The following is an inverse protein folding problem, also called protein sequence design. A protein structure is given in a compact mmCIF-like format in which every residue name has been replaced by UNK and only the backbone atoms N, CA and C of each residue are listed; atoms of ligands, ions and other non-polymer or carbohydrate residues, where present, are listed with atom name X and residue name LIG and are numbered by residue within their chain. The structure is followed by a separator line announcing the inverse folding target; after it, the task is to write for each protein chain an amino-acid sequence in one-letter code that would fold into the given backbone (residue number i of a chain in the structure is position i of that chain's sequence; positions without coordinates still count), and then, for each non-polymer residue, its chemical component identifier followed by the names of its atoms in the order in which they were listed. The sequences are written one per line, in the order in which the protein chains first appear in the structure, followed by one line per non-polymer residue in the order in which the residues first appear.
data_IF_609954831397
#
_entry.id   IF_609954831397
#
_cell.length_a   1.000
_cell.length_b   1.000
_cell.length_c   1.000
_cell.angle_alpha   90.00
_cell.angle_beta   90.00
_cell.angle_gamma   90.00
#
_symmetry.space_group_name_H-M   'P 1'
#
loop_
_entity.id
_entity.type
_entity.pdbx_description
1 polymer ?
#
# COMPACT_ATOMS: atom_id res chain seq x y z
N UNK A 1 -13.15 -5.80 16.64
CA UNK A 1 -13.70 -6.09 17.94
C UNK A 1 -13.39 -7.63 17.74
N UNK A 2 -12.30 -7.98 18.89
CA UNK A 2 -11.91 -9.71 19.02
C UNK A 2 -13.58 -9.98 20.15
N UNK A 3 -13.98 -10.94 19.36
CA UNK A 3 -14.75 -11.59 20.01
C UNK A 3 -14.52 -13.40 20.44
N UNK A 4 -14.44 -13.34 21.82
CA UNK A 4 -13.91 -14.87 22.83
C UNK A 4 -14.78 -15.67 22.46
N UNK A 5 -14.79 -16.39 21.04
CA UNK A 5 -15.72 -17.73 21.16
C UNK A 5 -15.66 -18.47 22.24
N UNK A 6 -15.85 -18.52 23.64
CA UNK A 6 -16.05 -19.42 24.59
C UNK A 6 -16.04 -20.88 23.92
N UNK A 7 -15.27 -21.96 23.98
CA UNK A 7 -15.46 -23.12 23.86
C UNK A 7 -15.39 -23.67 25.39
N UNK A 8 -16.64 -24.54 25.94
CA UNK A 8 -16.18 -25.21 26.97
C UNK A 8 -15.77 -26.32 26.83
N UNK A 9 -14.58 -26.54 27.60
CA UNK A 9 -14.23 -28.10 27.66
C UNK A 9 -13.93 -28.40 28.18
N UNK A 10 -14.74 -29.10 29.03
CA UNK A 10 -14.89 -29.73 30.11
C UNK A 10 -13.36 -30.96 30.13
N UNK A 11 -12.04 -30.85 31.15
CA UNK A 11 -11.50 -32.28 31.10
C UNK A 11 -10.38 -31.52 31.72
N UNK A 12 -9.16 -31.80 32.95
CA UNK A 12 -8.16 -31.79 33.40
C UNK A 12 -7.26 -32.51 32.46
N UNK A 13 -6.57 -31.42 31.74
CA UNK A 13 -5.46 -31.62 31.15
C UNK A 13 -4.47 -30.76 30.59
N UNK A 14 -3.35 -30.03 30.85
CA UNK A 14 -2.98 -28.65 30.60
C UNK A 14 -2.87 -28.30 29.16
N UNK A 15 -3.89 -27.92 28.44
CA UNK A 15 -4.38 -27.33 27.63
C UNK A 15 -2.93 -26.17 27.57
N UNK A 16 -2.26 -26.32 26.53
CA UNK A 16 -1.24 -25.02 26.48
C UNK A 16 -2.25 -24.48 24.81
N UNK A 17 -2.90 -23.48 25.34
CA UNK A 17 -4.17 -22.83 24.55
C UNK A 17 -3.30 -22.39 23.00
N UNK A 18 -2.45 -22.19 22.50
CA UNK A 18 -2.10 -21.57 21.41
C UNK A 18 -3.53 -20.66 20.68
N UNK A 19 -2.84 -19.44 21.39
CA UNK A 19 -3.99 -18.41 20.97
C UNK A 19 -3.79 -18.42 19.22
N UNK A 20 -4.19 -18.19 18.41
CA UNK A 20 -4.00 -17.91 16.98
C UNK A 20 -5.16 -16.55 17.00
N UNK A 21 -4.26 -15.43 17.84
CA UNK A 21 -5.25 -13.96 17.49
C UNK A 21 -5.42 -13.21 16.43
N UNK A 22 -6.38 -13.99 16.01
CA UNK A 22 -6.65 -13.23 14.28
C UNK A 22 -7.54 -11.69 14.70
N UNK A 23 -6.34 -10.32 14.99
CA UNK A 23 -7.14 -9.76 15.34
C UNK A 23 -7.62 -8.76 13.67
N UNK A 24 -9.13 -9.01 13.94
CA UNK A 24 -9.07 -7.86 12.60
C UNK A 24 -8.76 -6.52 12.76
N UNK A 25 -8.60 -6.21 11.46
CA UNK A 25 -8.36 -4.72 11.23
C UNK A 25 -9.37 -3.86 12.01
N UNK A 26 -8.72 -2.49 12.38
CA UNK A 26 -10.09 -1.61 12.95
C UNK A 26 -10.10 -0.62 11.76
N UNK A 27 -11.45 -0.10 11.88
CA UNK A 27 -11.85 0.97 10.77
C UNK A 27 -10.48 2.21 10.05
N UNK A 28 -10.35 2.69 11.72
CA UNK A 28 -8.87 3.36 10.95
C UNK A 28 -7.51 2.74 10.24
N UNK A 29 -7.51 1.50 10.72
CA UNK A 29 -6.59 1.04 10.06
C UNK A 29 -6.64 0.58 9.01
N UNK A 30 -8.14 -0.08 8.29
CA UNK A 30 -8.72 0.21 6.96
C UNK A 30 -8.26 1.46 6.18
N UNK A 31 -9.14 2.56 6.50
CA UNK A 31 -9.10 3.77 5.81
C UNK A 31 -7.67 3.87 5.82
N UNK A 32 -6.62 4.42 6.51
CA UNK A 32 -5.36 4.42 6.35
C UNK A 32 -4.43 3.22 5.19
N UNK A 33 -4.94 1.79 4.89
CA UNK A 33 -4.64 0.60 4.64
C UNK A 33 -4.89 0.70 2.54
N UNK A 34 -6.21 1.84 2.98
CA UNK A 34 -6.92 2.38 1.28
C UNK A 34 -6.51 3.29 0.74
N UNK A 35 -6.03 4.31 1.72
CA UNK A 35 -5.31 5.72 1.63
C UNK A 35 -3.61 5.24 0.75
N UNK A 36 -2.99 4.23 1.65
CA UNK A 36 -1.88 3.73 1.42
C UNK A 36 -1.80 3.31 -0.10
N UNK A 37 -2.77 1.84 -0.57
CA UNK A 37 -2.62 1.66 -1.95
C UNK A 37 -3.29 2.49 -3.05
N UNK A 38 -4.05 3.67 -2.68
CA UNK A 38 -4.27 4.82 -3.33
C UNK A 38 -2.70 5.05 -3.52
N UNK A 39 -1.93 5.75 -2.71
CA UNK A 39 -0.90 6.29 -2.69
C UNK A 39 0.09 5.61 -3.30
N UNK A 40 0.13 3.99 -3.65
CA UNK A 40 1.34 3.54 -4.13
C UNK A 40 0.77 3.20 -5.55
N UNK A 41 -0.06 3.59 -5.60
CA UNK A 41 -0.99 2.89 -7.50
C UNK A 41 -1.54 1.69 -7.62
N UNK A 42 -2.07 1.14 -6.30
CA UNK A 42 -2.72 -0.10 -6.26
C UNK A 42 -4.64 0.17 -6.50
N UNK A 43 -4.78 1.41 -6.23
CA UNK A 43 -6.12 1.72 -6.04
C UNK A 43 -6.17 3.21 -7.16
N UNK A 44 -7.02 2.98 -8.27
CA UNK A 44 -7.08 4.45 -8.92
C UNK A 44 -7.86 5.12 -7.33
N UNK A 45 -6.76 6.92 -8.19
CA UNK A 45 -7.33 7.67 -7.53
C UNK A 45 -8.93 8.36 -7.40
N UNK A 46 -8.95 8.99 -6.11
CA UNK A 46 -10.62 9.16 -6.10
C UNK A 46 -11.08 10.32 -6.74
N UNK A 47 -11.89 10.36 -7.79
CA UNK A 47 -12.25 11.55 -8.47
C UNK A 47 -13.65 12.14 -7.79
N UNK A 48 -13.29 13.89 -7.72
CA UNK A 48 -14.12 13.86 -7.05
C UNK A 48 -15.38 14.54 -7.82
N UNK A 49 -15.51 13.90 -8.85
CA UNK A 49 -16.15 14.11 -10.06
C UNK A 49 -17.40 12.75 -10.37
N UNK A 50 -16.71 12.13 -10.10
CA UNK A 50 -17.02 10.36 -9.94
C UNK A 50 -17.36 9.99 -8.27
N UNK A 51 -18.44 9.49 -7.93
CA UNK A 51 -18.23 8.62 -6.42
C UNK A 51 -18.21 7.18 -6.34
N UNK A 52 -17.09 7.04 -6.96
CA UNK A 52 -16.77 6.00 -7.71
C UNK A 52 -16.19 5.28 -6.14
N UNK A 53 -17.13 4.77 -5.16
CA UNK A 53 -16.76 3.64 -4.06
C UNK A 53 -15.97 2.66 -4.60
N UNK A 54 -15.40 2.26 -3.94
CA UNK A 54 -14.03 1.22 -4.48
C UNK A 54 -14.82 0.23 -3.58
N UNK A 55 -15.04 -0.75 -4.22
CA UNK A 55 -16.32 -1.75 -3.95
C UNK A 55 -14.79 -3.07 -2.89
N UNK A 56 -15.49 -3.97 -2.15
CA UNK A 56 -14.66 -4.43 -1.56
C UNK A 56 -13.93 -5.13 -1.57
N UNK A 57 -14.43 -5.85 -3.33
CA UNK A 57 -13.57 -6.66 -4.18
C UNK A 57 -12.56 -6.06 -4.82
N UNK A 58 -12.39 -4.88 -5.36
CA UNK A 58 -11.33 -3.66 -5.89
C UNK A 58 -10.24 -3.79 -4.66
N UNK A 59 -10.55 -3.53 -3.75
CA UNK A 59 -10.03 -3.22 -2.08
C UNK A 59 -8.45 -4.40 -2.13
N UNK A 60 -9.59 -5.36 -2.19
CA UNK A 60 -8.96 -6.92 -2.06
C UNK A 60 -8.22 -7.37 -3.19
N UNK A 61 -8.51 -6.89 -4.39
CA UNK A 61 -7.24 -7.15 -5.73
C UNK A 61 -6.28 -6.63 -5.48
N UNK A 62 -6.42 -5.15 -4.85
CA UNK A 62 -5.58 -4.70 -4.81
C UNK A 62 -4.16 -4.68 -3.48
N UNK A 63 -4.77 -5.67 -2.20
CA UNK A 63 -4.23 -6.05 -1.10
C UNK A 63 -3.35 -7.30 -1.66
N UNK A 64 -4.20 -8.38 -2.63
CA UNK A 64 -3.64 -9.34 -3.20
C UNK A 64 -1.92 -8.91 -4.20
N UNK A 65 -2.29 -7.83 -5.11
CA UNK A 65 -1.36 -7.25 -5.94
C UNK A 65 -0.03 -6.64 -4.89
N UNK A 66 -0.69 -5.88 -3.98
CA UNK A 66 0.39 -5.30 -3.18
C UNK A 66 1.16 -6.29 -2.66
N UNK A 67 0.75 -7.50 -1.95
CA UNK A 67 1.13 -8.35 -1.13
C UNK A 67 1.77 -8.85 -1.90
N UNK A 68 2.11 -9.61 -3.16
CA UNK A 68 2.37 -10.17 -4.40
C UNK A 68 3.61 -9.40 -4.39
N UNK A 69 3.80 -8.13 -4.85
CA UNK A 69 5.18 -7.20 -5.30
C UNK A 69 5.84 -7.20 -3.82
N UNK A 70 5.27 -7.33 -2.87
CA UNK A 70 6.25 -7.07 -1.12
C UNK A 70 6.36 -8.58 -1.19
N UNK A 71 6.43 -9.72 -1.94
CA UNK A 71 6.62 -10.93 -1.59
C UNK A 71 6.32 -11.25 -0.13
N UNK A 72 4.97 -10.81 0.37
CA UNK A 72 3.92 -11.55 1.03
C UNK A 72 2.97 -12.63 0.35
N UNK A 73 2.46 -13.37 1.48
CA UNK A 73 1.18 -14.47 0.98
C UNK A 73 0.10 -13.68 0.48
N UNK A 74 -0.77 -13.87 -0.48
CA UNK A 74 -1.86 -12.58 -1.31
C UNK A 74 -2.96 -13.19 -0.60
N UNK A 75 -3.24 -12.84 0.72
CA UNK A 75 -4.16 -13.32 1.82
C UNK A 75 -5.32 -12.31 0.99
N UNK A 76 -5.05 -11.00 0.64
CA UNK A 76 -6.20 -9.82 0.11
C UNK A 76 -6.12 -9.13 1.10
N UNK A 77 -5.85 -9.35 2.60
CA UNK A 77 -6.70 -8.65 3.66
C UNK A 77 -5.09 -7.84 4.49
N UNK A 78 -6.27 -7.30 5.17
CA UNK A 78 -4.96 -6.51 6.26
C UNK A 78 -4.46 -7.02 6.69
N UNK A 79 -3.48 -8.46 6.98
CA UNK A 79 -3.00 -8.90 7.73
C UNK A 79 -1.87 -8.07 8.55
N UNK A 80 -1.63 -8.52 10.11
CA UNK A 80 -0.21 -8.14 10.82
C UNK A 80 1.13 -7.73 9.93
N UNK A 81 1.19 -8.89 8.77
CA UNK A 81 2.62 -9.05 7.84
C UNK A 81 2.19 -7.34 7.33
N UNK A 82 1.07 -7.32 6.50
CA UNK A 82 0.73 -6.39 5.82
C UNK A 82 0.59 -5.11 6.37
N UNK A 83 0.11 -5.13 7.36
CA UNK A 83 -0.35 -3.57 8.26
C UNK A 83 1.68 -3.23 8.93
N UNK A 84 2.48 -4.20 9.49
CA UNK A 84 3.88 -4.02 9.95
C UNK A 84 4.72 -3.26 8.35
N UNK A 85 4.37 -4.16 7.42
CA UNK A 85 5.13 -3.67 5.96
C UNK A 85 4.47 -2.09 5.77
N UNK A 86 3.27 -1.59 5.80
CA UNK A 86 2.52 -0.49 5.42
C UNK A 86 3.24 0.85 6.25
N UNK A 87 3.82 0.60 7.75
CA UNK A 87 3.96 1.15 8.81
C UNK A 87 5.65 1.31 7.93
N UNK A 88 6.88 0.67 7.28
CA UNK A 88 7.72 0.94 7.28
C UNK A 88 8.26 2.20 6.26
N UNK A 89 9.24 3.16 6.92
CA UNK A 89 9.51 4.74 6.18
C UNK A 89 10.13 3.62 5.01
N UNK A 90 9.74 4.24 3.94
CA UNK A 90 9.87 4.02 2.03
C UNK A 90 9.62 5.11 1.25
N UNK A 91 10.70 4.54 -0.16
CA UNK A 91 10.44 5.98 -0.89
C UNK A 91 8.79 6.20 -1.63
N UNK A 92 9.36 7.39 -1.58
CA UNK A 92 7.26 8.07 -2.24
C UNK A 92 6.88 7.98 -3.80
N UNK A 93 7.58 7.24 -4.02
CA UNK A 93 7.60 6.69 -5.71
C UNK A 93 6.71 5.66 -5.87
N UNK A 94 5.27 5.59 -6.53
CA UNK A 94 4.22 4.81 -6.23
C UNK A 94 5.28 2.83 -7.06
N UNK A 95 4.42 1.92 -6.98
CA UNK A 95 5.21 0.78 -7.13
C UNK A 95 4.91 0.42 -8.27
N UNK A 96 3.40 0.98 -8.69
CA UNK A 96 2.37 0.67 -10.52
C UNK A 96 2.11 2.13 -10.32
N UNK A 97 2.64 2.13 -11.75
CA UNK A 97 2.28 3.57 -12.85
C UNK A 97 1.37 3.43 -13.42
N UNK A 98 0.26 3.30 -13.06
CA UNK A 98 -1.11 2.61 -14.32
C UNK A 98 -0.81 3.56 -15.57
N UNK A 99 -2.00 3.18 -16.42
CA UNK A 99 -1.94 3.55 -17.90
C UNK A 99 -1.96 5.15 -17.94
N UNK A 100 -3.40 5.36 -16.97
CA UNK A 100 -4.42 6.18 -16.59
C UNK A 100 -3.25 7.45 -15.82
N UNK A 101 -2.70 6.70 -14.79
CA UNK A 101 -1.76 7.53 -14.03
C UNK A 101 -0.27 8.16 -14.77
N UNK A 102 -0.39 7.52 -16.20
CA UNK A 102 0.67 8.19 -16.62
C UNK A 102 0.40 8.69 -17.80
N UNK A 103 -1.26 8.85 -18.34
CA UNK A 103 -1.51 9.44 -19.05
C UNK A 103 -1.99 10.94 -18.38
N UNK A 104 -2.76 10.79 -17.25
CA UNK A 104 -3.23 11.92 -15.90
C UNK A 104 -1.86 12.60 -15.86
N UNK A 105 -0.53 12.20 -15.74
CA UNK A 105 0.70 12.99 -15.51
C UNK A 105 1.11 13.59 -16.64
N UNK A 106 1.17 13.14 -18.00
CA UNK A 106 1.58 13.36 -19.30
C UNK A 106 0.07 14.58 -19.58
N UNK A 107 -0.56 14.71 -18.98
CA UNK A 107 -1.54 15.76 -19.24
C UNK A 107 -1.05 16.87 -18.36
N UNK A 108 -1.07 16.45 -16.93
CA UNK A 108 -1.23 17.32 -15.71
C UNK A 108 0.49 18.43 -15.79
N UNK A 109 1.13 17.46 -16.73
CA UNK A 109 2.77 18.04 -16.11
C UNK A 109 3.43 18.01 -17.44
N UNK A 110 3.83 19.05 -18.34
CA UNK A 110 4.53 19.43 -19.47
C UNK A 110 6.10 19.81 -18.99
N UNK A 111 6.56 19.72 -17.73
CA UNK A 111 7.88 21.20 -17.62
C UNK A 111 8.37 20.26 -15.96
N UNK A 112 8.28 19.03 -15.73
CA UNK A 112 9.33 18.44 -14.75
C UNK A 112 9.44 16.94 -14.29
N UNK A 113 9.89 16.46 -15.77
CA UNK A 113 11.01 15.34 -15.55
C UNK A 113 11.97 15.28 -16.80
N UNK A 114 12.70 14.24 -17.11
CA UNK A 114 13.57 14.33 -18.02
C UNK A 114 13.03 13.88 -19.10
N UNK A 115 12.78 14.72 -20.63
CA UNK A 115 12.15 14.32 -21.75
C UNK A 115 12.78 13.20 -22.62
N UNK A 116 14.06 13.00 -21.77
CA UNK A 116 14.90 11.84 -22.33
C UNK A 116 14.26 10.35 -21.68
N UNK A 117 14.92 9.17 -22.49
CA UNK A 117 14.82 7.82 -22.11
C UNK A 117 14.92 7.16 -20.70
N UNK A 118 14.62 6.37 -20.40
CA UNK A 118 14.76 6.17 -18.80
C UNK A 118 16.06 5.56 -18.31
N UNK A 119 17.18 5.60 -19.18
CA UNK A 119 18.49 5.82 -19.43
C UNK A 119 19.47 6.60 -19.83
N UNK A 120 20.41 6.71 -19.02
CA UNK A 120 21.32 8.23 -19.32
C UNK A 120 22.33 7.68 -20.68
N UNK A 121 22.37 8.39 -21.63
CA UNK A 121 22.89 8.12 -23.20
C UNK A 121 24.54 7.99 -23.05
N UNK A 122 24.78 8.62 -21.50
CA UNK A 122 26.45 8.96 -21.71
C UNK A 122 26.09 8.46 -19.70
N UNK A 123 27.98 8.33 -19.78
CA UNK A 123 28.13 7.55 -18.58
C UNK A 123 28.76 8.24 -17.65
N UNK A 124 29.43 9.28 -18.03
CA UNK A 124 29.51 10.29 -17.07
C UNK A 124 28.38 11.00 -16.68
N UNK A 125 28.11 11.03 -15.34
CA UNK A 125 27.00 11.47 -14.52
C UNK A 125 27.44 12.49 -13.70
N UNK A 126 27.02 13.95 -14.21
CA UNK A 126 27.75 14.94 -12.83
C UNK A 126 26.23 14.99 -12.16
N UNK A 127 26.39 15.36 -10.80
CA UNK A 127 25.71 16.16 -10.02
C UNK A 127 26.06 17.64 -8.96
N UNK A 128 24.93 17.96 -8.60
CA UNK A 128 25.29 19.55 -7.60
C UNK A 128 24.23 19.17 -6.64
N UNK A 129 24.53 19.61 -5.76
CA UNK A 129 23.91 19.82 -4.16
C UNK A 129 23.73 21.13 -3.70
N UNK A 130 22.31 21.44 -3.73
CA UNK A 130 22.05 22.89 -3.67
C UNK A 130 22.07 22.59 -1.68
N UNK A 131 22.92 23.51 -0.93
CA UNK A 131 22.23 24.03 0.65
C UNK A 131 21.38 24.96 0.64
N UNK A 132 19.97 24.61 1.10
CA UNK A 132 19.49 26.06 1.07
C UNK A 132 19.69 26.26 2.06
N UNK A 133 20.12 27.45 2.53
CA UNK A 133 20.37 28.63 3.29
C UNK A 133 18.93 28.90 3.75
N UNK A 134 19.04 28.46 5.15
CA UNK A 134 17.53 28.32 6.04
C UNK A 134 17.90 30.23 6.48
N UNK A 135 17.20 30.97 5.82
CA UNK A 135 16.87 32.41 5.78
C UNK A 135 15.63 32.10 7.33
#
# INVERSE_FOLDING_TARGET
MCYHRLLLVSGAGLLLTISIGLCAPTADQYSRGVDWLSRYGYLPPPDPRTERLQTREGIQKALRQMQRFAGLEETGTLDHATLSLMKTPRCSLPDIVGTEDLRKRRRKRKKRYALTGLSWKKNDITWRYDVAEKY
#
